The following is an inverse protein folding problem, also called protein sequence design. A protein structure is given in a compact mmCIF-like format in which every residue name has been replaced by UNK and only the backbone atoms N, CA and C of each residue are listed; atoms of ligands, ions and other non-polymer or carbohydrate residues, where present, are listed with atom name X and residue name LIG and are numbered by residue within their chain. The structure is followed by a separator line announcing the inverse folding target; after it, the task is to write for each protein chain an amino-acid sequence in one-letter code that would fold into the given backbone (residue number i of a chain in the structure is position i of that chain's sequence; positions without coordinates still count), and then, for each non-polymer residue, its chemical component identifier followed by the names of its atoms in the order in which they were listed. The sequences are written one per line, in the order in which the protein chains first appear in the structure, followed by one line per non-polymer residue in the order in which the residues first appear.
data_IF_509238624867
#
_entry.id   IF_509238624867
#
_cell.length_a   1.000
_cell.length_b   1.000
_cell.length_c   1.000
_cell.angle_alpha   90.00
_cell.angle_beta   90.00
_cell.angle_gamma   90.00
#
_symmetry.space_group_name_H-M   'P 1'
#
loop_
_entity.id
_entity.type
_entity.pdbx_description
1 polymer ?
#
# COMPACT_ATOMS: atom_id res chain seq x y z
N UNK A 1 -8.87 3.37 31.68
CA UNK A 1 -8.05 4.34 30.76
C UNK A 1 -7.44 4.25 30.44
N UNK A 2 -6.18 3.72 29.89
CA UNK A 2 -5.64 2.89 28.92
C UNK A 2 -6.33 2.20 28.05
N UNK A 3 -7.02 1.83 28.09
CA UNK A 3 -8.13 0.72 26.91
C UNK A 3 -8.51 2.51 26.35
N UNK A 4 -9.35 3.27 26.84
CA UNK A 4 -10.10 4.28 26.70
C UNK A 4 -8.91 5.41 25.86
N UNK A 5 -7.94 5.35 26.10
CA UNK A 5 -6.54 6.24 25.13
C UNK A 5 -6.04 5.41 23.86
N UNK A 6 -6.04 4.48 23.98
CA UNK A 6 -5.90 3.09 23.01
C UNK A 6 -7.03 3.15 22.01
N UNK A 7 -8.23 2.98 22.43
CA UNK A 7 -9.06 2.79 21.55
C UNK A 7 -9.33 4.43 20.67
N UNK A 8 -8.90 5.64 21.26
CA UNK A 8 -9.09 7.21 20.56
C UNK A 8 -7.79 6.93 19.79
N UNK A 9 -6.72 6.44 20.28
CA UNK A 9 -5.59 6.52 19.13
C UNK A 9 -5.22 5.56 17.74
N UNK A 10 -5.81 4.74 17.80
CA UNK A 10 -6.46 3.91 17.18
C UNK A 10 -7.67 4.24 15.88
N UNK A 11 -8.66 5.08 16.58
CA UNK A 11 -9.47 5.56 16.19
C UNK A 11 -8.47 6.74 15.01
N UNK A 12 -7.77 7.58 15.31
CA UNK A 12 -7.04 8.37 14.70
C UNK A 12 -6.38 8.06 13.85
N UNK A 13 -5.61 7.27 14.31
CA UNK A 13 -4.66 6.80 13.01
C UNK A 13 -5.48 6.20 12.18
N UNK A 14 -6.66 5.38 12.26
CA UNK A 14 -7.19 5.14 11.18
C UNK A 14 -8.16 6.39 10.13
N UNK A 15 -8.29 7.29 11.00
CA UNK A 15 -9.30 8.25 10.29
C UNK A 15 -8.13 8.73 9.65
N UNK A 16 -6.57 8.95 9.81
CA UNK A 16 -5.50 9.17 8.92
C UNK A 16 -5.50 8.58 7.75
N UNK A 17 -5.31 7.22 7.70
CA UNK A 17 -5.13 6.30 7.10
C UNK A 17 -6.43 6.37 6.08
N UNK A 18 -7.69 6.66 6.02
CA UNK A 18 -9.02 6.65 5.55
C UNK A 18 -8.98 7.94 5.01
N UNK A 19 -8.39 8.92 5.33
CA UNK A 19 -8.50 10.46 4.69
C UNK A 19 -7.20 10.65 3.11
N UNK A 20 -6.15 9.80 3.62
CA UNK A 20 -5.33 9.57 2.79
C UNK A 20 -5.49 8.72 1.75
N UNK A 21 -6.55 7.70 1.62
CA UNK A 21 -7.39 6.48 0.62
C UNK A 21 -7.90 7.45 -0.01
N UNK A 22 -8.79 8.36 0.70
CA UNK A 22 -10.02 9.31 -0.13
C UNK A 22 -9.43 10.28 -1.40
N UNK A 23 -8.41 10.89 -0.43
CA UNK A 23 -7.79 11.88 -1.18
C UNK A 23 -6.77 11.30 -1.91
N UNK A 24 -6.34 10.13 -1.83
CA UNK A 24 -5.91 9.09 -3.39
C UNK A 24 -7.14 8.60 -4.26
N UNK A 25 -8.14 8.56 -3.97
CA UNK A 25 -9.31 8.52 -5.26
C UNK A 25 -9.49 9.43 -5.95
N UNK A 26 -9.68 10.72 -5.11
CA UNK A 26 -10.26 11.88 -5.23
C UNK A 26 -8.84 12.43 -6.68
N UNK A 27 -8.00 12.50 -5.65
CA UNK A 27 -6.31 12.38 -7.12
C UNK A 27 -6.46 11.83 -8.28
N UNK A 28 -6.94 10.47 -8.17
CA UNK A 28 -6.92 9.40 -9.24
C UNK A 28 -8.11 9.97 -9.99
N UNK A 29 -9.11 10.24 -9.68
CA UNK A 29 -10.39 10.78 -10.46
C UNK A 29 -10.52 12.01 -10.86
N UNK A 30 -9.63 12.85 -10.12
CA UNK A 30 -9.71 14.25 -11.12
C UNK A 30 -8.45 14.46 -12.47
N UNK A 31 -7.67 13.94 -11.97
CA UNK A 31 -6.79 13.77 -13.15
C UNK A 31 -6.68 12.51 -13.85
N UNK A 32 -8.08 11.69 -13.75
CA UNK A 32 -8.13 10.57 -14.74
C UNK A 32 -6.77 9.97 -14.70
N UNK A 33 -6.67 9.19 -13.64
CA UNK A 33 -5.12 8.88 -13.59
C UNK A 33 -5.17 7.19 -14.37
N UNK A 34 -4.46 6.51 -14.61
CA UNK A 34 -4.58 4.97 -15.32
C UNK A 34 -4.23 4.30 -14.18
N UNK A 35 -4.12 4.49 -13.32
CA UNK A 35 -3.97 3.48 -11.92
C UNK A 35 -5.21 3.87 -10.92
N UNK A 36 -5.35 2.76 -10.11
CA UNK A 36 -6.04 2.58 -8.86
C UNK A 36 -6.01 3.39 -7.81
N UNK A 37 -6.94 4.28 -7.46
CA UNK A 37 -6.96 5.61 -6.04
C UNK A 37 -6.48 4.98 -5.18
N UNK A 38 -6.31 3.45 -4.91
CA UNK A 38 -5.42 2.83 -3.49
C UNK A 38 -3.90 2.99 -3.94
N UNK A 39 -3.06 3.09 -5.23
CA UNK A 39 -2.28 3.27 -4.89
C UNK A 39 -2.08 4.68 -5.20
N UNK A 40 -2.63 5.41 -5.53
CA UNK A 40 -2.17 7.19 -5.47
C UNK A 40 -2.33 7.63 -4.06
N UNK A 41 -3.25 6.35 -3.11
CA UNK A 41 -2.86 6.66 -1.77
C UNK A 41 -1.87 6.22 -1.63
N UNK A 42 -1.32 5.04 -1.37
CA UNK A 42 -0.02 4.66 -1.12
C UNK A 42 0.83 5.77 -1.42
N UNK A 43 1.22 5.87 -2.16
CA UNK A 43 2.21 7.21 -2.80
C UNK A 43 2.02 8.08 -2.11
N UNK A 44 1.18 8.98 -1.84
CA UNK A 44 0.53 10.21 -1.16
C UNK A 44 1.26 9.74 0.28
N UNK A 45 0.41 8.77 0.95
CA UNK A 45 0.99 7.70 2.43
C UNK A 45 2.95 7.96 2.39
N UNK A 46 3.39 7.80 1.70
CA UNK A 46 4.70 7.30 1.13
C UNK A 46 5.46 9.02 1.51
N UNK A 47 4.94 9.50 0.78
CA UNK A 47 5.41 11.06 0.35
C UNK A 47 5.28 11.41 1.80
N UNK A 48 3.99 11.91 2.19
CA UNK A 48 3.88 12.46 3.88
C UNK A 48 4.69 11.60 4.58
N UNK A 49 5.31 10.28 5.35
CA UNK A 49 5.83 9.91 5.68
C UNK A 49 7.45 10.44 5.82
N UNK A 50 7.65 10.15 4.08
CA UNK A 50 9.13 10.51 4.11
C UNK A 50 9.31 11.90 3.88
N UNK A 51 8.47 13.34 4.46
CA UNK A 51 8.76 14.52 3.94
C UNK A 51 8.58 15.07 5.80
N UNK A 52 7.91 13.93 6.66
CA UNK A 52 7.61 13.65 7.85
C UNK A 52 6.40 15.15 8.44
N UNK A 53 5.57 14.60 7.45
CA UNK A 53 3.87 15.82 7.65
C UNK A 53 3.52 14.20 8.87
N UNK A 54 3.52 13.37 8.39
CA UNK A 54 2.77 11.83 9.07
C UNK A 54 4.31 11.04 9.40
N UNK A 55 3.92 11.36 10.61
CA UNK A 55 5.24 10.45 11.47
C UNK A 55 4.65 8.74 11.75
N UNK A 56 5.74 7.75 11.54
CA UNK A 56 5.14 6.16 11.35
C UNK A 56 4.82 6.13 12.66
N UNK A 57 5.13 6.43 13.60
CA UNK A 57 4.68 6.28 15.32
C UNK A 57 3.32 6.49 15.51
N UNK A 58 2.58 7.84 14.51
CA UNK A 58 1.39 8.05 14.43
C UNK A 58 0.11 7.06 14.15
N UNK A 59 0.69 6.50 13.02
CA UNK A 59 -0.12 5.47 12.08
C UNK A 59 0.51 3.81 12.65
N UNK A 60 1.68 3.62 13.32
CA UNK A 60 2.16 2.09 14.25
C UNK A 60 1.29 1.38 14.80
N UNK A 61 0.32 1.79 15.48
CA UNK A 61 -0.34 0.73 16.07
C UNK A 61 -1.62 0.05 15.41
N UNK A 62 -2.38 0.80 14.06
CA UNK A 62 -3.19 0.23 13.08
C UNK A 62 -2.66 -0.08 11.71
N UNK A 63 -1.46 0.08 11.52
CA UNK A 63 -0.18 -0.39 10.26
C UNK A 63 0.01 -2.21 11.28
N UNK A 64 0.07 -1.88 12.29
CA UNK A 64 1.00 -3.08 12.98
C UNK A 64 -0.40 -3.69 12.83
N UNK A 65 -1.87 -3.54 13.38
CA UNK A 65 -2.73 -4.69 13.44
C UNK A 65 -2.94 -5.37 12.15
N UNK A 66 -2.66 -4.59 10.82
CA UNK A 66 -3.45 -4.87 9.57
C UNK A 66 -2.49 -5.85 8.95
N UNK A 67 -1.15 -5.43 9.41
CA UNK A 67 -0.11 -6.41 8.65
C UNK A 67 0.13 -7.79 9.68
N UNK A 68 -0.54 -7.58 10.74
CA UNK A 68 -0.47 -8.96 11.58
C UNK A 68 -1.17 -9.75 11.11
N UNK A 69 -2.72 -9.20 10.86
CA UNK A 69 -3.98 -10.07 10.19
C UNK A 69 -3.71 -9.98 8.84
N UNK A 70 -2.47 -9.78 7.72
CA UNK A 70 -2.65 -9.64 6.21
C UNK A 70 -3.09 -10.78 5.72
N UNK A 71 -2.51 -11.74 6.31
CA UNK A 71 -3.14 -13.41 5.64
C UNK A 71 -4.98 -13.17 6.14
N UNK A 72 -5.56 -12.66 6.70
CA UNK A 72 -6.80 -12.95 6.59
C UNK A 72 -7.64 -11.94 5.78
N UNK A 73 -6.75 -10.77 5.31
CA UNK A 73 -7.96 -9.81 4.18
C UNK A 73 -7.07 -10.40 3.20
N UNK A 74 -6.28 -11.40 2.62
CA UNK A 74 -6.04 -12.07 1.69
C UNK A 74 -7.29 -12.65 1.28
N UNK A 75 -7.70 -13.69 1.94
CA UNK A 75 -9.14 -14.13 1.73
C UNK A 75 -9.82 -13.87 0.61
N UNK A 76 -10.38 -12.85 1.02
CA UNK A 76 -11.54 -12.05 -0.15
C UNK A 76 -11.03 -11.55 -1.10
N UNK A 77 -9.76 -11.49 -1.24
CA UNK A 77 -9.30 -11.22 -2.55
C UNK A 77 -8.94 -12.26 -3.44
N UNK A 78 -7.95 -13.15 -3.05
CA UNK A 78 -8.16 -14.51 -3.35
C UNK A 78 -9.34 -15.16 -3.78
N UNK A 79 -10.49 -15.37 -3.29
CA UNK A 79 -11.95 -15.15 -4.05
C UNK A 79 -12.67 -14.30 -4.90
N UNK A 80 -12.25 -13.18 -4.98
CA UNK A 80 -12.56 -12.08 -5.80
C UNK A 80 -11.60 -12.54 -6.89
N UNK A 81 -10.59 -12.87 -7.10
CA UNK A 81 -9.52 -13.31 -8.11
C UNK A 81 -10.05 -14.48 -8.55
N UNK A 82 -10.54 -15.21 -8.03
CA UNK A 82 -12.03 -16.55 -8.67
C UNK A 82 -12.17 -16.08 -9.87
N UNK A 83 -13.23 -15.02 -9.75
CA UNK A 83 -13.70 -14.44 -11.04
C UNK A 83 -13.57 -13.89 -12.42
N UNK A 84 -12.27 -13.75 -11.66
CA UNK A 84 -11.47 -13.15 -12.93
C UNK A 84 -10.33 -14.36 -13.85
N UNK A 85 -11.00 -15.74 -13.40
CA UNK A 85 -10.24 -16.64 -14.13
C UNK A 85 -10.06 -16.92 -15.14
N UNK A 86 -11.50 -16.09 -16.34
CA UNK A 86 -11.30 -16.18 -17.78
C UNK A 86 -10.05 -14.87 -18.41
N UNK A 87 -9.61 -14.30 -17.42
CA UNK A 87 -8.63 -12.96 -17.92
C UNK A 87 -7.29 -14.20 -17.68
N UNK A 88 -7.13 -14.61 -16.62
CA UNK A 88 -5.81 -15.37 -16.29
C UNK A 88 -5.84 -16.41 -17.82
N UNK A 89 -6.80 -17.05 -17.79
CA UNK A 89 -6.84 -18.21 -18.91
C UNK A 89 -5.83 -17.36 -20.11
N UNK A 90 -6.79 -16.21 -20.92
CA UNK A 90 -6.48 -15.53 -22.24
C UNK A 90 -5.47 -15.10 -22.15
N UNK A 91 -5.05 -13.85 -21.15
CA UNK A 91 -3.80 -13.14 -20.93
C UNK A 91 -2.91 -13.86 -20.07
N UNK A 92 -2.64 -14.59 -19.74
CA UNK A 92 -1.79 -15.43 -18.93
C UNK A 92 -0.40 -15.03 -19.01
N UNK A 93 0.00 -15.06 -20.34
CA UNK A 93 1.46 -14.78 -20.64
C UNK A 93 2.17 -13.37 -20.54
N UNK A 94 0.66 -12.32 -20.91
CA UNK A 94 0.54 -11.17 -20.61
C UNK A 94 1.41 -10.53 -18.97
N UNK A 95 -0.06 -11.40 -18.37
CA UNK A 95 0.15 -11.46 -16.70
C UNK A 95 1.27 -11.75 -15.95
N UNK A 96 2.20 -12.73 -16.65
CA UNK A 96 2.78 -13.63 -16.28
C UNK A 96 4.49 -12.11 -16.83
N UNK A 97 4.52 -12.12 -17.78
CA UNK A 97 5.76 -11.07 -18.37
C UNK A 97 5.62 -9.59 -17.42
N UNK A 98 4.03 -9.04 -17.16
CA UNK A 98 3.95 -8.10 -16.32
C UNK A 98 4.62 -8.32 -14.98
N UNK A 99 4.36 -9.38 -14.58
CA UNK A 99 5.01 -9.59 -13.11
C UNK A 99 6.40 -10.09 -13.26
N UNK A 100 7.32 -10.22 -13.85
CA UNK A 100 8.45 -10.51 -13.78
C UNK A 100 9.05 -9.42 -14.51
N UNK A 101 8.85 -8.06 -15.20
CA UNK A 101 9.13 -7.06 -15.03
C UNK A 101 9.36 -6.20 -13.89
N UNK A 102 7.66 -5.99 -13.14
CA UNK A 102 7.70 -6.06 -11.87
C UNK A 102 8.52 -6.30 -11.07
N UNK A 103 8.88 -7.59 -10.73
CA UNK A 103 9.56 -7.96 -10.22
C UNK A 103 11.03 -7.73 -10.12
N UNK A 104 11.49 -7.53 -11.42
CA UNK A 104 13.02 -6.94 -12.05
C UNK A 104 12.70 -5.48 -11.41
N UNK A 105 12.10 -4.49 -11.85
CA UNK A 105 12.04 -3.48 -11.44
C UNK A 105 12.16 -3.23 -9.71
N UNK A 106 11.52 -3.96 -9.24
CA UNK A 106 11.57 -4.19 -7.76
C UNK A 106 12.88 -4.39 -7.45
N UNK A 107 13.83 -5.38 -7.87
CA UNK A 107 14.77 -5.78 -7.68
C UNK A 107 16.00 -4.58 -7.77
N UNK A 108 16.34 -4.17 -8.72
CA UNK A 108 16.66 -2.75 -9.14
C UNK A 108 16.62 -1.89 -8.20
N UNK A 109 15.27 -1.63 -7.50
CA UNK A 109 15.24 -0.54 -6.91
C UNK A 109 15.90 -0.94 -5.66
N UNK A 110 15.25 -2.19 -5.40
CA UNK A 110 15.75 -2.63 -3.58
C UNK A 110 17.62 -2.42 -3.88
N UNK A 111 18.38 -2.98 -5.30
CA UNK A 111 19.68 -3.09 -4.86
C UNK A 111 20.10 -1.67 -4.89
N UNK A 112 19.79 -0.79 -5.80
CA UNK A 112 19.88 0.96 -5.35
C UNK A 112 19.94 1.38 -4.08
N UNK A 113 18.47 1.40 -3.24
CA UNK A 113 18.26 1.79 -2.08
C UNK A 113 19.36 1.00 -0.78
N UNK A 114 20.07 -0.04 -1.23
CA UNK A 114 20.66 -0.77 -0.24
C UNK A 114 21.73 -0.51 -0.35
N UNK A 115 22.61 -0.19 -1.57
CA UNK A 115 23.82 0.41 -2.06
C UNK A 115 24.02 1.76 -1.47
N UNK A 116 22.90 2.82 -1.81
CA UNK A 116 23.38 3.39 -1.35
C UNK A 116 23.32 3.57 0.29
N UNK A 117 22.51 3.14 1.47
CA UNK A 117 22.56 2.89 2.36
C UNK A 117 23.87 2.53 2.96
N UNK A 118 24.52 1.77 1.95
CA UNK A 118 26.05 1.29 2.28
C UNK A 118 26.79 2.21 2.70
N UNK A 119 26.51 2.81 1.27
CA UNK A 119 27.67 3.96 0.99
C UNK A 119 27.90 5.04 2.13
N UNK A 120 26.75 5.47 2.86
CA UNK A 120 26.43 6.14 3.76
C UNK A 120 27.35 6.28 5.61
N UNK A 121 27.51 4.79 5.59
CA UNK A 121 28.21 4.38 6.81
C UNK A 121 30.09 4.95 6.45
#
# INVERSE_FOLDING_TARGET
MVLVKKTLAVSWQLLIILLVSLAGDKMAAVFSLPIPGSVVGMLLLFTLLSFGVIKAAQIQEVTGFLLKHMAFFFIPVTVGLMNYWEIFHQQGIVLIALLAISLFIAFIVFRFTTLKNEGGK
#
